data_IF_956813482889
#
_entry.id   IF_956813482889
#
_cell.length_a   1.000
_cell.length_b   1.000
_cell.length_c   1.000
_cell.angle_alpha   90.00
_cell.angle_beta   90.00
_cell.angle_gamma   90.00
#
_symmetry.space_group_name_H-M   'P 1'
#
loop_
_entity.id
_entity.type
_entity.pdbx_description
1 polymer ?
#
# COMPACT_ATOMS: atom_id res chain seq x y z
N UNK A 1 -13.07 3.21 20.09
CA UNK A 1 -13.22 3.83 21.07
C UNK A 1 -12.49 3.86 22.36
N UNK A 2 -13.54 2.24 23.01
CA UNK A 2 -12.95 1.77 23.92
C UNK A 2 -11.58 1.06 23.91
N UNK A 3 -11.07 0.42 22.48
CA UNK A 3 -9.45 -0.21 22.69
C UNK A 3 -9.08 0.74 22.77
N UNK A 4 -9.28 2.33 22.80
CA UNK A 4 -8.15 3.28 22.83
C UNK A 4 -8.63 3.39 24.57
N UNK A 5 -9.14 3.11 25.33
CA UNK A 5 -9.75 4.01 26.72
C UNK A 5 -10.42 4.82 26.50
N UNK A 6 -10.86 5.08 25.24
CA UNK A 6 -12.23 6.41 25.61
C UNK A 6 -13.33 5.56 26.20
N UNK A 7 -13.70 6.31 26.98
CA UNK A 7 -15.17 5.80 27.71
C UNK A 7 -16.09 5.88 27.31
N UNK A 8 -17.30 5.26 27.22
CA UNK A 8 -18.83 5.24 26.34
C UNK A 8 -19.24 6.24 26.80
N UNK A 9 -19.08 7.03 27.74
CA UNK A 9 -19.98 8.24 28.16
C UNK A 9 -19.11 9.81 27.35
N UNK A 10 -18.06 9.22 27.22
CA UNK A 10 -17.41 10.23 26.08
C UNK A 10 -17.54 10.37 24.62
N UNK A 11 -19.00 9.26 24.47
CA UNK A 11 -18.60 9.12 23.10
C UNK A 11 -20.37 9.34 22.60
N UNK A 12 -20.65 9.94 22.37
CA UNK A 12 -21.61 10.53 21.00
C UNK A 12 -22.16 9.57 19.06
N UNK A 13 -22.82 9.31 19.07
CA UNK A 13 -23.77 8.35 17.90
C UNK A 13 -24.73 10.03 17.53
N UNK A 14 -24.07 10.67 16.12
CA UNK A 14 -24.98 11.62 15.76
C UNK A 14 -25.29 11.30 14.45
N UNK A 15 -26.90 11.12 13.86
CA UNK A 15 -27.33 11.18 12.96
C UNK A 15 -27.78 12.50 12.01
N UNK A 16 -26.90 13.38 12.30
CA UNK A 16 -27.02 14.94 11.42
C UNK A 16 -25.54 15.96 11.65
N UNK A 17 -25.53 16.10 10.69
CA UNK A 17 -24.38 17.28 11.08
C UNK A 17 -25.03 18.47 12.60
N UNK A 18 -25.96 18.58 12.69
CA UNK A 18 -26.51 19.60 13.49
C UNK A 18 -26.17 18.91 14.73
N UNK A 19 -26.57 17.58 15.03
CA UNK A 19 -26.45 16.84 16.43
C UNK A 19 -24.70 16.76 16.47
N UNK A 20 -24.12 16.28 15.47
CA UNK A 20 -22.67 16.03 15.76
C UNK A 20 -21.80 17.50 15.78
N UNK A 21 -22.33 18.64 15.70
CA UNK A 21 -21.90 20.10 15.72
C UNK A 21 -21.71 20.10 17.11
N UNK A 22 -23.85 19.78 17.71
CA UNK A 22 -23.30 20.27 19.52
C UNK A 22 -23.05 19.59 20.28
N UNK A 23 -22.70 17.67 19.87
CA UNK A 23 -21.79 17.04 20.58
C UNK A 23 -20.46 17.27 20.40
N UNK A 24 -20.00 17.93 19.62
CA UNK A 24 -18.94 18.21 19.38
C UNK A 24 -18.20 19.79 20.23
N UNK A 25 -19.22 20.54 20.50
CA UNK A 25 -19.10 21.91 21.40
C UNK A 25 -19.49 21.39 22.53
N UNK A 26 -19.87 20.13 23.29
CA UNK A 26 -20.65 19.69 24.15
C UNK A 26 -18.78 18.81 24.47
N UNK A 27 -18.10 18.41 23.87
CA UNK A 27 -16.85 18.02 24.11
C UNK A 27 -17.22 16.52 23.86
N UNK A 28 -17.35 16.06 22.85
CA UNK A 28 -17.81 14.54 22.85
C UNK A 28 -16.93 14.25 21.57
N UNK A 29 -16.12 13.00 21.99
CA UNK A 29 -15.88 12.11 20.83
C UNK A 29 -17.62 11.80 19.74
N UNK A 30 -17.31 12.28 18.61
CA UNK A 30 -18.50 12.04 17.52
C UNK A 30 -18.48 10.81 16.61
N UNK A 31 -19.42 9.85 16.29
CA UNK A 31 -19.37 8.92 15.64
C UNK A 31 -20.24 8.94 14.83
N UNK A 32 -20.84 9.16 13.77
CA UNK A 32 -21.34 9.26 12.12
C UNK A 32 -21.16 8.51 10.99
N UNK A 33 -22.32 8.27 10.46
CA UNK A 33 -22.43 7.27 9.54
C UNK A 33 -22.00 7.96 8.04
N UNK A 34 -21.94 9.26 8.03
CA UNK A 34 -21.54 10.03 6.90
C UNK A 34 -20.75 10.71 7.03
N UNK A 35 -19.60 11.10 6.64
CA UNK A 35 -18.47 12.28 6.83
C UNK A 35 -18.58 13.66 6.38
N UNK A 36 -19.87 13.74 5.61
CA UNK A 36 -20.62 15.45 5.43
C UNK A 36 -21.14 15.63 6.64
N UNK A 37 -21.81 14.82 7.48
CA UNK A 37 -22.23 15.25 9.04
C UNK A 37 -21.40 15.95 9.87
N UNK A 38 -19.67 15.52 9.99
CA UNK A 38 -18.44 15.81 10.45
C UNK A 38 -17.26 16.91 10.17
N UNK A 39 -17.66 17.10 8.33
CA UNK A 39 -16.94 17.90 7.88
C UNK A 39 -17.20 19.41 7.66
N UNK A 40 -18.08 20.08 8.58
CA UNK A 40 -18.01 21.08 8.85
C UNK A 40 -17.93 21.52 10.25
N UNK A 41 -17.37 20.55 11.04
CA UNK A 41 -16.71 20.42 12.33
C UNK A 41 -15.25 21.50 11.74
N UNK A 42 -14.93 22.02 12.88
CA UNK A 42 -13.26 23.03 13.01
C UNK A 42 -12.17 21.25 13.52
N UNK A 43 -11.72 20.59 12.24
CA UNK A 43 -11.34 19.40 12.17
C UNK A 43 -9.86 19.84 10.93
N UNK A 44 -9.27 19.60 11.31
CA UNK A 44 -7.56 20.10 10.79
C UNK A 44 -6.93 19.10 9.89
N UNK A 45 -7.28 17.25 10.02
CA UNK A 45 -7.03 16.32 9.68
C UNK A 45 -7.39 15.33 9.14
N UNK A 46 -8.69 14.88 8.04
CA UNK A 46 -8.74 13.73 7.73
C UNK A 46 -7.72 12.21 7.82
N UNK A 47 -8.18 11.16 8.36
CA UNK A 47 -7.28 10.20 8.09
C UNK A 47 -8.46 9.28 7.32
N UNK A 48 -7.88 8.95 6.45
CA UNK A 48 -9.07 8.00 5.66
C UNK A 48 -8.61 6.79 5.41
N UNK A 49 -8.97 5.46 6.04
CA UNK A 49 -8.89 4.07 5.97
C UNK A 49 -10.09 3.22 6.01
N UNK A 50 -10.96 3.78 5.38
CA UNK A 50 -12.41 2.80 5.03
C UNK A 50 -12.20 1.65 4.65
N UNK A 51 -11.38 1.11 3.48
CA UNK A 51 -11.11 0.64 1.51
C UNK A 51 -11.97 0.71 1.17
N UNK A 52 -12.68 1.70 1.15
CA UNK A 52 -14.60 1.91 0.08
C UNK A 52 -13.84 2.98 -1.07
N UNK A 53 -13.29 2.37 -2.13
CA UNK A 53 -12.71 3.76 -3.31
C UNK A 53 -13.47 4.39 -3.43
N UNK A 54 -14.61 4.84 -3.66
CA UNK A 54 -15.77 5.76 -4.20
C UNK A 54 -15.56 6.70 -3.32
N UNK A 55 -16.08 6.30 -1.68
CA UNK A 55 -16.53 6.64 -0.41
C UNK A 55 -15.11 7.69 0.01
N UNK A 56 -14.21 6.91 0.09
CA UNK A 56 -12.34 7.07 0.36
C UNK A 56 -12.25 8.58 -0.39
N UNK A 57 -12.14 8.59 -1.69
CA UNK A 57 -12.23 9.33 -2.89
C UNK A 57 -12.95 10.88 -2.55
N UNK A 58 -14.16 10.52 -2.05
CA UNK A 58 -15.27 11.37 -1.97
C UNK A 58 -14.93 12.08 -0.61
N UNK A 59 -14.88 11.96 0.44
CA UNK A 59 -14.50 11.96 1.68
C UNK A 59 -12.85 13.07 1.48
N UNK A 60 -11.79 12.75 0.82
CA UNK A 60 -10.72 13.15 0.79
C UNK A 60 -10.93 14.48 0.04
N UNK A 61 -11.78 14.25 -1.18
CA UNK A 61 -12.03 15.44 -1.83
C UNK A 61 -12.51 16.91 -1.24
N UNK A 62 -13.29 16.58 -0.39
CA UNK A 62 -14.67 17.13 0.74
C UNK A 62 -13.66 17.73 1.85
N UNK A 63 -12.74 16.73 2.43
CA UNK A 63 -11.89 17.43 3.43
C UNK A 63 -10.65 18.34 2.52
N UNK A 64 -10.35 18.15 1.96
CA UNK A 64 -9.57 19.36 1.59
C UNK A 64 -10.31 20.22 0.58
N UNK A 65 -11.73 20.39 0.38
CA UNK A 65 -12.08 21.62 0.31
C UNK A 65 -12.81 22.78 1.34
N UNK A 66 -13.01 21.19 2.86
CA UNK A 66 -12.95 22.32 3.77
C UNK A 66 -11.31 22.50 4.83
N UNK A 67 -10.50 22.54 4.09
CA UNK A 67 -9.41 22.96 4.47
C UNK A 67 -8.58 22.25 5.54
N UNK A 68 -8.79 20.90 5.23
CA UNK A 68 -8.36 19.47 6.23
C UNK A 68 -6.90 19.19 5.09
N UNK A 69 -6.11 18.73 6.21
CA UNK A 69 -4.94 17.49 5.83
C UNK A 69 -5.58 16.54 5.47
N UNK A 70 -5.20 15.72 4.33
CA UNK A 70 -5.36 14.52 4.05
C UNK A 70 -4.39 13.18 4.20
N UNK A 71 -4.33 11.97 5.45
CA UNK A 71 -3.95 11.16 5.63
C UNK A 71 -4.30 9.76 4.94
N UNK A 72 -4.29 9.33 3.84
CA UNK A 72 -4.55 8.30 2.64
C UNK A 72 -3.90 7.19 3.25
N UNK A 73 -5.16 6.07 3.62
CA UNK A 73 -4.42 4.50 4.32
C UNK A 73 -5.17 3.74 2.85
N UNK A 74 -6.39 3.96 2.70
CA UNK A 74 -6.67 3.42 1.71
C UNK A 74 -6.40 3.32 -0.06
N UNK A 75 -4.81 2.43 -0.17
CA UNK A 75 -4.58 2.30 -1.18
C UNK A 75 -4.85 2.12 -2.46
N UNK A 76 -5.93 1.75 -2.26
CA UNK A 76 -6.64 1.38 -3.76
C UNK A 76 -7.21 2.96 -3.99
N UNK A 77 -8.03 3.44 -3.67
CA UNK A 77 -8.04 4.95 -4.05
C UNK A 77 -6.79 5.66 -3.93
N UNK A 78 -5.93 5.78 -3.31
CA UNK A 78 -4.63 6.75 -3.78
C UNK A 78 -3.83 5.98 -4.88
N UNK A 79 -3.80 4.75 -5.59
CA UNK A 79 -3.38 4.05 -6.39
C UNK A 79 -3.82 4.80 -8.14
N UNK A 80 -5.43 4.94 -7.68
CA UNK A 80 -6.24 5.77 -8.96
C UNK A 80 -6.05 7.23 -9.14
N UNK A 81 -6.68 7.83 -7.80
CA UNK A 81 -6.76 9.44 -7.81
C UNK A 81 -6.19 10.21 -6.93
N UNK A 82 -4.92 9.38 -5.87
CA UNK A 82 -4.52 10.12 -5.16
C UNK A 82 -3.23 11.22 -5.78
N UNK A 83 -2.75 11.35 -7.13
CA UNK A 83 -1.79 12.16 -7.49
C UNK A 83 -2.64 13.53 -7.79
N UNK A 84 -4.29 13.29 -8.13
CA UNK A 84 -4.67 14.10 -8.57
C UNK A 84 -5.12 15.15 -7.09
N UNK A 85 -5.84 14.43 -6.02
CA UNK A 85 -6.40 14.75 -4.83
C UNK A 85 -4.48 15.33 -4.17
N UNK A 86 -3.76 14.93 -4.14
CA UNK A 86 -2.45 15.19 -3.71
C UNK A 86 -2.01 16.62 -4.23
N UNK A 87 -2.27 17.12 -5.74
CA UNK A 87 -2.40 18.09 -6.30
C UNK A 87 -3.19 19.55 -5.90
N UNK A 88 -4.62 18.68 -5.60
CA UNK A 88 -5.74 19.61 -5.25
C UNK A 88 -4.92 20.18 -3.70
N UNK A 89 -4.59 19.46 -3.03
CA UNK A 89 -4.16 19.77 -1.55
C UNK A 89 -3.39 20.56 -1.71
N UNK A 90 -2.32 20.62 -2.38
CA UNK A 90 -0.90 21.81 -2.81
C UNK A 90 -1.34 22.65 -2.88
N UNK A 91 -2.14 23.02 -4.08
CA UNK A 91 -3.00 24.16 -4.47
C UNK A 91 -3.42 25.19 -3.31
N UNK A 92 -4.21 24.39 -2.07
CA UNK A 92 -4.26 25.03 -0.97
C UNK A 92 -3.41 25.14 0.09
N UNK A 93 -2.37 25.02 -0.55
CA UNK A 93 -1.22 24.84 1.06
C UNK A 93 -1.26 23.56 1.71
N UNK A 94 -2.24 22.61 1.59
CA UNK A 94 -2.58 21.78 2.49
C UNK A 94 -1.48 20.47 2.04
N UNK A 95 -1.26 19.24 3.49
CA UNK A 95 -0.72 18.01 3.16
C UNK A 95 -1.49 17.19 2.77
N UNK A 96 -1.33 16.33 1.58
CA UNK A 96 -1.97 15.16 1.29
C UNK A 96 -0.87 13.81 1.69
N UNK A 97 -0.76 12.88 1.88
CA UNK A 97 0.46 12.26 2.12
C UNK A 97 -0.42 10.87 2.63
N UNK A 98 0.56 9.66 2.10
CA UNK A 98 0.11 7.93 2.22
C UNK A 98 0.11 7.89 3.90
N UNK A 99 -0.73 7.05 4.78
CA UNK A 99 -0.06 6.70 6.52
C UNK A 99 1.04 6.15 6.58
N UNK A 100 1.89 6.58 7.37
CA UNK A 100 2.80 6.29 7.44
C UNK A 100 2.93 4.78 8.74
N UNK A 101 4.02 3.88 8.25
CA UNK A 101 4.21 2.39 8.89
C UNK A 101 3.14 1.72 7.97
N UNK A 102 2.72 2.19 7.03
CA UNK A 102 2.50 1.09 5.79
C UNK A 102 3.46 0.75 4.86
N UNK A 103 3.14 -0.27 3.87
CA UNK A 103 4.20 -0.61 2.90
C UNK A 103 4.99 0.09 2.07
N UNK A 104 3.81 0.98 1.60
CA UNK A 104 4.29 1.91 0.28
C UNK A 104 4.51 3.39 0.91
N UNK A 105 4.29 4.11 1.98
CA UNK A 105 4.56 5.17 3.08
C UNK A 105 6.51 4.22 3.06
N UNK A 106 6.53 3.84 3.81
CA UNK A 106 8.18 2.80 4.18
C UNK A 106 8.75 2.82 3.13
N UNK A 107 8.45 2.54 1.82
CA UNK A 107 9.07 2.40 0.53
C UNK A 107 9.51 3.88 -0.10
N UNK A 108 8.18 4.83 0.12
CA UNK A 108 8.97 6.06 -0.31
C UNK A 108 10.00 6.92 0.27
N UNK A 109 9.77 6.63 1.62
CA UNK A 109 10.45 6.97 2.80
C UNK A 109 11.77 6.36 2.38
N UNK A 110 12.16 5.58 1.73
CA UNK A 110 13.24 4.54 2.04
C UNK A 110 14.00 5.32 0.36
N UNK A 111 13.07 5.25 -0.80
CA UNK A 111 13.59 5.96 -1.51
C UNK A 111 14.19 7.05 -1.39
N UNK A 112 13.12 8.48 -1.08
CA UNK A 112 13.16 9.57 -0.38
C UNK A 112 15.00 9.64 0.37
N UNK A 113 14.72 8.74 1.33
CA UNK A 113 16.59 8.96 1.95
C UNK A 113 17.70 8.15 0.96
N UNK A 114 17.55 7.65 0.31
CA UNK A 114 18.14 7.08 -0.43
C UNK A 114 18.44 8.32 -1.28
N UNK A 115 17.87 8.99 -1.92
CA UNK A 115 18.20 10.21 -2.67
C UNK A 115 18.46 11.14 -1.88
N UNK A 116 18.17 11.56 -0.93
CA UNK A 116 18.71 12.88 0.19
C UNK A 116 20.22 12.58 0.05
N UNK A 117 20.34 11.57 0.33
CA UNK A 117 21.83 10.51 0.49
C UNK A 117 23.27 10.97 -1.05
N UNK A 118 21.99 11.12 -2.01
CA UNK A 118 23.08 11.24 -3.45
C UNK A 118 23.33 9.67 -3.74
N UNK A 119 22.52 9.13 -3.62
CA UNK A 119 22.49 7.81 -4.15
C UNK A 119 21.17 7.65 -5.57
N UNK A 120 22.06 6.94 -6.42
CA UNK A 120 21.27 6.88 -7.78
C UNK A 120 20.57 5.04 -7.51
N UNK A 121 18.81 5.60 -7.35
CA UNK A 121 18.10 4.23 -6.86
C UNK A 121 17.52 3.60 -8.42
N UNK A 122 18.10 2.77 -8.91
CA UNK A 122 18.28 1.71 -10.17
C UNK A 122 16.73 1.56 -10.12
N UNK A 123 16.07 0.99 -8.89
CA UNK A 123 15.09 -0.30 -8.72
C UNK A 123 14.57 -0.09 -7.43
N UNK A 124 13.37 -0.58 -7.12
CA UNK A 124 12.40 0.09 -5.85
C UNK A 124 11.45 -1.40 -6.17
N UNK A 125 10.85 -1.96 -4.78
CA UNK A 125 10.37 -3.30 -4.72
C UNK A 125 9.47 -3.36 -3.75
N UNK A 126 8.65 -4.44 -2.90
CA UNK A 126 8.35 -4.60 -1.82
C UNK A 126 8.15 -6.61 -1.98
N UNK A 127 8.58 -7.54 -0.96
CA UNK A 127 7.78 -8.89 -1.58
C UNK A 127 6.01 -9.04 -1.77
N UNK A 128 6.00 -9.68 -2.23
CA UNK A 128 3.96 -9.79 -2.60
C UNK A 128 3.48 -10.33 -1.17
N UNK A 129 2.36 -10.47 -0.94
CA UNK A 129 1.62 -10.23 0.12
C UNK A 129 1.31 -12.46 0.27
N UNK A 130 1.77 -12.98 -1.22
CA UNK A 130 2.20 -14.39 -1.40
C UNK A 130 3.31 -14.78 -1.16
N UNK A 131 4.11 -14.95 -0.20
CA UNK A 131 5.28 -15.75 -0.19
C UNK A 131 5.15 -16.83 -0.55
N UNK A 132 6.26 -17.09 -1.47
CA UNK A 132 6.67 -18.68 -1.71
C UNK A 132 7.64 -19.60 -0.80
N UNK A 133 7.32 -20.64 0.00
CA UNK A 133 8.32 -21.42 0.99
C UNK A 133 8.56 -22.26 0.53
N UNK A 134 9.99 -22.48 0.03
CA UNK A 134 10.47 -23.46 -0.42
C UNK A 134 10.64 -24.41 0.53
N UNK A 135 10.15 -25.33 0.47
CA UNK A 135 10.72 -27.00 1.27
C UNK A 135 11.89 -27.98 0.66
N UNK A 136 13.09 -27.92 1.06
CA UNK A 136 14.11 -28.86 -0.08
C UNK A 136 14.16 -30.35 -0.03
N UNK A 137 13.22 -30.10 1.46
CA UNK A 137 13.65 -31.63 1.78
C UNK A 137 12.27 -32.76 1.11
N UNK A 138 11.07 -31.94 0.94
CA UNK A 138 9.53 -32.64 0.59
C UNK A 138 9.91 -32.17 -1.29
N UNK A 139 10.50 -31.11 -1.57
CA UNK A 139 10.87 -30.74 -3.32
C UNK A 139 9.17 -30.14 -3.29
N UNK A 140 9.02 -29.12 -2.63
CA UNK A 140 7.55 -28.57 -2.28
C UNK A 140 7.40 -26.80 -2.00
N UNK A 141 6.51 -26.37 -2.64
CA UNK A 141 6.30 -24.83 -2.38
C UNK A 141 5.27 -24.65 -1.57
N UNK A 142 5.23 -23.90 -0.70
CA UNK A 142 4.07 -23.75 0.10
C UNK A 142 3.77 -22.54 0.20
N UNK A 143 2.18 -21.85 0.03
CA UNK A 143 2.01 -20.42 -0.17
C UNK A 143 1.01 -20.42 0.63
N UNK A 144 0.85 -19.73 2.11
CA UNK A 144 0.41 -19.27 2.74
C UNK A 144 -0.72 -18.87 2.65
N UNK A 145 -0.41 -17.67 1.94
CA UNK A 145 -1.20 -16.20 1.62
C UNK A 145 -2.34 -16.88 0.72
N UNK A 146 -2.38 -18.44 -0.17
CA UNK A 146 -3.42 -18.71 -0.78
C UNK A 146 -3.87 -20.24 -0.40
N UNK A 147 -3.28 -20.89 0.84
CA UNK A 147 -3.48 -21.95 1.49
C UNK A 147 -3.16 -23.06 0.56
N UNK A 148 -2.19 -23.00 -0.20
CA UNK A 148 -1.55 -24.10 -1.15
C UNK A 148 -0.69 -24.70 -0.99
N UNK A 149 -0.61 -25.92 -1.40
CA UNK A 149 0.95 -26.23 -1.56
C UNK A 149 1.24 -27.30 -2.63
N UNK A 150 2.42 -27.15 -3.04
CA UNK A 150 2.82 -27.76 -4.58
C UNK A 150 3.71 -28.78 -4.95
N UNK A 151 3.94 -29.81 -5.66
CA UNK A 151 4.73 -30.39 -5.76
C UNK A 151 5.61 -29.66 -6.75
N UNK A 152 7.53 -29.37 -6.40
CA UNK A 152 8.18 -28.98 -7.37
C UNK A 152 9.38 -29.66 -7.99
N UNK A 153 9.13 -30.74 -8.22
CA UNK A 153 10.22 -31.10 -8.50
C UNK A 153 11.21 -31.17 -9.83
N UNK A 154 12.23 -31.08 -8.60
CA UNK A 154 13.84 -30.02 -9.54
C UNK A 154 13.91 -28.64 -8.95
N UNK A 155 12.95 -28.67 -8.26
CA UNK A 155 13.11 -26.62 -7.32
C UNK A 155 14.38 -26.35 -6.64
N UNK A 156 15.04 -27.16 -6.10
CA UNK A 156 16.58 -27.35 -5.66
C UNK A 156 17.54 -26.99 -7.04
N UNK A 157 17.19 -27.49 -8.11
CA UNK A 157 18.51 -27.42 -8.85
C UNK A 157 18.34 -25.99 -10.02
N UNK A 158 17.31 -24.69 -9.44
CA UNK A 158 17.06 -23.52 -9.80
C UNK A 158 17.08 -22.79 -8.62
N UNK A 159 17.31 -23.21 -7.49
CA UNK A 159 17.53 -22.34 -6.29
C UNK A 159 18.37 -21.36 -6.06
N UNK A 160 19.66 -21.43 -7.16
CA UNK A 160 20.56 -20.24 -7.33
C UNK A 160 20.78 -20.29 -8.69
N UNK A 161 21.18 -19.05 -9.25
CA UNK A 161 21.29 -18.47 -10.68
C UNK A 161 22.46 -19.34 -11.16
N UNK A 162 23.63 -19.73 -10.51
CA UNK A 162 24.96 -19.94 -11.04
C UNK A 162 25.29 -18.92 -11.74
N UNK A 163 26.04 -19.83 -12.98
CA UNK A 163 26.36 -19.12 -14.41
C UNK A 163 25.24 -19.00 -15.01
N UNK A 164 23.61 -19.20 -15.00
CA UNK A 164 23.11 -19.16 -15.84
C UNK A 164 22.02 -17.54 -15.46
N UNK A 165 21.66 -17.32 -16.44
CA UNK A 165 21.37 -15.72 -16.90
C UNK A 165 19.48 -15.86 -15.87
N UNK A 166 19.99 -14.94 -14.76
CA UNK A 166 18.78 -14.64 -13.83
C UNK A 166 17.44 -14.70 -14.55
N UNK A 167 17.01 -14.01 -15.69
CA UNK A 167 16.12 -14.34 -16.04
C UNK A 167 15.08 -15.58 -16.52
N UNK A 168 16.80 -16.73 -17.65
CA UNK A 168 16.11 -18.04 -17.31
C UNK A 168 15.61 -18.90 -16.22
N UNK A 169 16.37 -18.38 -14.76
CA UNK A 169 16.29 -19.18 -13.90
C UNK A 169 14.67 -18.82 -13.34
N UNK A 170 14.54 -17.46 -13.17
CA UNK A 170 13.26 -16.99 -12.74
C UNK A 170 11.91 -17.12 -13.93
N UNK A 171 12.52 -17.47 -14.45
CA UNK A 171 11.14 -18.04 -15.84
C UNK A 171 11.09 -19.65 -15.45
N UNK A 172 11.71 -20.33 -15.34
CA UNK A 172 12.09 -21.92 -14.68
C UNK A 172 10.90 -21.95 -13.59
N UNK A 173 11.49 -21.56 -12.60
CA UNK A 173 10.17 -21.28 -11.48
C UNK A 173 9.27 -20.88 -11.45
N UNK A 174 8.87 -19.57 -11.87
CA UNK A 174 7.62 -19.18 -12.43
C UNK A 174 6.77 -20.50 -13.08
N UNK A 175 7.20 -21.28 -14.54
CA UNK A 175 6.64 -22.13 -14.94
C UNK A 175 6.06 -23.29 -14.44
N UNK A 176 7.06 -23.55 -13.00
CA UNK A 176 6.61 -24.85 -11.97
C UNK A 176 5.38 -24.36 -11.06
N UNK A 177 5.26 -22.98 -10.67
CA UNK A 177 4.45 -21.89 -9.89
C UNK A 177 3.15 -21.13 -10.79
N UNK A 178 2.92 -22.26 -12.00
CA UNK A 178 1.84 -21.42 -12.79
C UNK A 178 -0.26 -21.51 -12.36
N UNK A 179 -0.06 -22.85 -10.95
CA UNK A 179 -1.65 -22.86 -10.57
C UNK A 179 -1.37 -21.82 -9.30
N UNK A 180 -0.23 -21.04 -8.89
CA UNK A 180 -0.21 -19.88 -8.05
C UNK A 180 -0.36 -18.57 -8.77
N UNK A 181 -1.18 -17.67 -7.61
CA UNK A 181 -0.96 -16.10 -8.14
C UNK A 181 -0.04 -15.81 -7.44
N UNK A 182 0.62 -15.53 -8.76
CA UNK A 182 2.20 -14.67 -8.27
C UNK A 182 1.88 -13.03 -7.77
N UNK A 183 0.81 -12.33 -8.10
CA UNK A 183 0.50 -11.18 -7.77
C UNK A 183 -0.93 -10.67 -6.76
N UNK A 184 -1.21 -10.40 -5.87
CA UNK A 184 -2.37 -9.31 -4.92
C UNK A 184 -2.41 -8.16 -5.98
N UNK A 185 -3.98 -8.59 -5.57
CA UNK A 185 -4.50 -6.93 -5.36
C UNK A 185 -3.98 -5.52 -4.92
N UNK A 186 -3.59 -5.82 -3.02
CA UNK A 186 -3.07 -4.95 -2.80
C UNK A 186 -1.28 -4.32 -3.42
N UNK A 187 -0.81 -5.81 -3.65
CA UNK A 187 0.78 -5.45 -4.29
C UNK A 187 0.54 -4.37 -5.43
N UNK A 188 0.03 -4.36 -5.99
CA UNK A 188 -0.03 -3.69 -7.24
C UNK A 188 -0.59 -1.85 -6.89
N UNK A 189 -1.41 -2.59 -5.78
CA UNK A 189 -1.97 -0.40 -5.43
C UNK A 189 -1.10 0.17 -4.94
N UNK A 190 -0.22 -0.76 -3.80
CA UNK A 190 1.03 -0.36 -3.41
C UNK A 190 2.30 0.49 -4.02
N UNK A 191 2.30 -0.73 -4.96
CA UNK A 191 3.25 -0.41 -5.94
C UNK A 191 2.83 0.80 -6.99
N UNK A 192 1.92 1.12 -7.13
CA UNK A 192 0.93 2.32 -7.91
C UNK A 192 1.19 3.39 -7.35
N UNK A 193 0.89 3.59 -5.76
CA UNK A 193 0.92 4.46 -4.98
C UNK A 193 2.48 5.02 -4.66
N UNK A 194 3.60 3.97 -4.81
CA UNK A 194 5.49 4.59 -4.86
C UNK A 194 5.41 5.07 -6.32
N UNK A 195 5.15 4.40 -7.42
CA UNK A 195 5.63 5.10 -8.61
C UNK A 195 4.91 6.32 -8.72
N UNK A 196 3.60 6.86 -8.29
CA UNK A 196 3.07 7.66 -8.50
C UNK A 196 3.68 8.79 -7.62
N UNK A 197 4.26 8.84 -6.29
CA UNK A 197 4.71 9.34 -5.15
C UNK A 197 6.19 9.67 -5.84
N UNK A 198 6.96 9.14 -6.09
CA UNK A 198 8.30 8.90 -6.15
C UNK A 198 8.81 9.39 -8.07
N UNK A 199 7.64 9.23 -8.40
CA UNK A 199 8.18 9.35 -10.09
C UNK A 199 8.90 8.42 -10.91
N UNK A 200 9.19 7.10 -10.54
CA UNK A 200 9.61 5.96 -10.83
C UNK A 200 8.75 5.32 -11.79
N UNK A 201 8.91 4.46 -12.70
CA UNK A 201 8.31 4.12 -13.70
C UNK A 201 8.45 2.42 -13.71
N UNK A 202 7.08 1.68 -13.41
CA UNK A 202 7.01 0.17 -13.93
C UNK A 202 8.31 -0.51 -14.76
N UNK A 203 8.96 -1.35 -14.62
CA UNK A 203 9.56 -1.92 -15.99
C UNK A 203 8.53 -2.23 -17.04
N UNK A 204 8.03 -3.10 -16.47
CA UNK A 204 6.82 -3.88 -17.01
C UNK A 204 5.17 -3.00 -16.72
N UNK A 205 4.28 -3.20 -17.96
CA UNK A 205 2.95 -2.69 -18.07
C UNK A 205 2.00 -3.00 -17.03
N UNK A 206 2.24 -4.28 -16.45
CA UNK A 206 1.76 -5.27 -15.18
C UNK A 206 2.16 -5.02 -13.65
N UNK A 207 3.54 -4.26 -13.44
CA UNK A 207 4.68 -4.59 -12.73
C UNK A 207 5.21 -5.43 -12.68
N UNK A 208 6.84 -5.66 -12.59
CA UNK A 208 7.46 -7.20 -12.62
C UNK A 208 7.79 -7.61 -10.99
N UNK A 209 6.78 -8.98 -11.20
CA UNK A 209 6.93 -9.99 -9.83
C UNK A 209 7.76 -11.39 -10.02
N UNK A 210 8.99 -11.02 -9.94
CA UNK A 210 9.41 -12.02 -10.29
C UNK A 210 9.73 -13.14 -8.94
N UNK A 211 9.52 -14.65 -9.47
CA UNK A 211 9.91 -15.51 -8.19
C UNK A 211 10.99 -15.78 -7.76
N UNK A 212 11.85 -14.68 -6.83
CA UNK A 212 12.97 -14.46 -6.71
C UNK A 212 13.06 -14.71 -5.37
N UNK A 213 14.42 -14.45 -4.53
CA UNK A 213 14.76 -14.25 -3.78
C UNK A 213 15.44 -12.80 -3.04
N UNK A 214 15.33 -11.95 -2.09
CA UNK A 214 15.41 -10.30 -1.89
C UNK A 214 16.70 -10.39 -2.08
N UNK A 215 17.88 -11.32 -2.00
CA UNK A 215 19.03 -11.30 -1.97
C UNK A 215 19.37 -11.35 -3.75
N UNK A 216 18.69 -12.10 -4.58
CA UNK A 216 18.64 -11.91 -6.34
C UNK A 216 18.37 -10.52 -6.52
N UNK A 217 17.86 -9.92 -6.04
CA UNK A 217 16.94 -8.64 -6.52
C UNK A 217 18.46 -7.58 -7.44
N UNK A 218 19.67 -7.86 -7.05
CA UNK A 218 21.05 -6.89 -8.13
C UNK A 218 21.11 -7.91 -8.89
N UNK A 219 20.98 -9.31 -9.06
CA UNK A 219 21.40 -10.00 -10.64
C UNK A 219 19.78 -9.16 -11.36
N UNK A 220 19.08 -8.97 -10.83
CA UNK A 220 17.48 -9.13 -11.71
C UNK A 220 17.83 -7.82 -12.44
N UNK A 221 18.11 -6.84 -11.52
CA UNK A 221 17.67 -5.43 -11.56
C UNK A 221 18.91 -4.34 -12.33
N UNK A 222 19.97 -4.96 -11.43
CA UNK A 222 21.27 -4.54 -12.59
C UNK A 222 22.43 -5.88 -13.05
N UNK A 223 21.58 -6.09 -14.29
CA UNK A 223 22.65 -7.09 -15.16
C UNK A 223 24.05 -6.46 -15.03
N UNK A 224 25.09 -6.97 -14.83
CA UNK A 224 27.02 -6.89 -15.12
C UNK A 224 27.16 -6.61 -16.81
#
# INVERSE_FOLDING_TARGET
YENAGIPASKVRVCESAEDAKKAYADGFNVVVDSFEYIAGLPLDVLVESSGAPEASAAAAELAIERGMHVVMVSKETDSVVGSILARKAAERGLVYTTGDGDQPSLLIGLISWGRVLGMNIVGAGKSSEYDFIYDPARDMVLCPGQKQEIATPGMGSLWQFGDRPAEEVVGKRRAMLTSLSHRSVPDLCEMAVVANATGMMPDRPLFHAPVARIDEMPDLFCPK
#
